data_IF_017214790009
#
_entry.id   IF_017214790009
#
_cell.length_a   1.000
_cell.length_b   1.000
_cell.length_c   1.000
_cell.angle_alpha   90.00
_cell.angle_beta   90.00
_cell.angle_gamma   90.00
#
_symmetry.space_group_name_H-M   'P 1'
#
loop_
_entity.id
_entity.type
_entity.pdbx_description
1 polymer ?
#
# COMPACT_ATOMS: atom_id res chain seq x y z
N UNK A 1 -39.24 -14.43 -18.63
CA UNK A 1 -38.03 -14.74 -18.15
C UNK A 1 -37.38 -13.39 -17.03
N UNK A 2 -37.31 -12.28 -17.95
CA UNK A 2 -36.58 -11.05 -17.01
C UNK A 2 -37.56 -10.78 -16.05
N UNK A 3 -38.64 -10.55 -16.51
CA UNK A 3 -40.08 -9.51 -15.70
C UNK A 3 -40.19 -10.41 -14.43
N UNK A 4 -40.14 -11.81 -14.09
CA UNK A 4 -40.25 -13.26 -13.44
C UNK A 4 -39.32 -12.95 -12.43
N UNK A 5 -37.66 -12.45 -12.83
CA UNK A 5 -36.65 -12.24 -12.23
C UNK A 5 -36.76 -10.99 -10.99
N UNK A 6 -37.31 -10.09 -11.86
CA UNK A 6 -37.34 -8.61 -10.87
C UNK A 6 -38.34 -8.98 -10.08
N UNK A 7 -39.42 -9.64 -10.03
CA UNK A 7 -40.39 -9.76 -9.24
C UNK A 7 -40.03 -10.70 -7.52
N UNK A 8 -39.25 -11.44 -8.65
CA UNK A 8 -38.21 -12.97 -7.56
C UNK A 8 -37.46 -11.78 -6.25
N UNK A 9 -36.98 -10.86 -6.77
CA UNK A 9 -35.67 -9.71 -6.50
C UNK A 9 -37.07 -8.98 -5.59
N UNK A 10 -37.81 -8.12 -5.93
CA UNK A 10 -39.03 -7.46 -5.43
C UNK A 10 -39.55 -8.22 -4.04
N UNK A 11 -39.57 -9.21 -4.03
CA UNK A 11 -40.59 -10.32 -3.04
C UNK A 11 -39.06 -11.06 -2.16
N UNK A 12 -38.11 -10.57 -2.40
CA UNK A 12 -37.22 -11.15 -1.29
C UNK A 12 -37.02 -12.88 -1.18
N UNK A 13 -37.26 -13.18 -1.82
CA UNK A 13 -37.47 -15.30 -2.48
C UNK A 13 -36.16 -15.56 -2.14
N UNK A 14 -34.91 -14.90 -2.69
CA UNK A 14 -33.88 -15.75 -2.39
C UNK A 14 -33.38 -15.25 -1.02
N UNK A 15 -33.74 -14.46 -0.22
CA UNK A 15 -33.66 -14.56 1.45
C UNK A 15 -34.66 -15.52 2.22
N UNK A 16 -35.53 -15.98 1.54
CA UNK A 16 -36.53 -16.88 2.24
C UNK A 16 -36.28 -18.00 2.21
N UNK A 17 -35.19 -18.48 1.15
CA UNK A 17 -34.71 -19.35 0.42
C UNK A 17 -33.39 -19.60 1.43
N UNK A 18 -32.79 -19.19 1.61
CA UNK A 18 -31.15 -18.89 2.21
C UNK A 18 -30.34 -18.94 1.25
N UNK A 19 -30.36 -18.44 -0.03
CA UNK A 19 -29.37 -17.84 -0.94
C UNK A 19 -29.17 -15.92 -0.42
N UNK A 20 -27.71 -15.98 -0.51
CA UNK A 20 -27.65 -14.96 -0.18
C UNK A 20 -27.16 -13.36 -1.16
N UNK A 21 -27.54 -14.24 -2.28
CA UNK A 21 -28.20 -13.01 -3.85
C UNK A 21 -29.65 -13.49 -4.34
N UNK A 22 -30.02 -12.99 -5.47
CA UNK A 22 -30.78 -13.40 -6.60
C UNK A 22 -29.83 -14.34 -7.84
N UNK A 23 -29.05 -14.04 -8.24
CA UNK A 23 -28.34 -14.38 -8.93
C UNK A 23 -27.61 -16.02 -7.98
N UNK A 24 -27.52 -16.15 -7.07
CA UNK A 24 -27.04 -17.30 -6.75
C UNK A 24 -28.45 -18.13 -6.01
N UNK A 25 -29.49 -17.71 -6.08
CA UNK A 25 -30.81 -18.55 -5.82
C UNK A 25 -31.00 -18.95 -7.28
N UNK A 26 -30.83 -18.39 -8.42
CA UNK A 26 -31.39 -18.78 -9.67
C UNK A 26 -30.10 -19.44 -10.16
N UNK A 27 -29.13 -19.83 -9.88
CA UNK A 27 -28.17 -21.03 -10.10
C UNK A 27 -28.37 -21.96 -9.59
N UNK A 28 -28.74 -22.15 -8.34
CA UNK A 28 -29.46 -23.06 -7.63
C UNK A 28 -30.59 -23.62 -8.20
N UNK A 29 -31.70 -23.23 -7.97
CA UNK A 29 -32.65 -23.50 -8.56
C UNK A 29 -33.15 -23.94 -10.08
N UNK A 30 -32.07 -23.27 -11.15
CA UNK A 30 -32.16 -23.47 -12.76
C UNK A 30 -31.24 -24.43 -13.42
N UNK A 31 -29.87 -24.76 -12.49
CA UNK A 31 -28.48 -25.38 -13.00
C UNK A 31 -28.20 -24.83 -14.05
N UNK A 32 -28.30 -23.18 -13.86
CA UNK A 32 -27.50 -22.82 -14.61
C UNK A 32 -26.04 -22.45 -13.90
N UNK A 33 -24.76 -22.09 -14.42
CA UNK A 33 -23.71 -21.85 -14.06
C UNK A 33 -23.92 -20.52 -13.16
N UNK A 34 -22.85 -20.17 -12.14
CA UNK A 34 -23.08 -18.81 -11.54
C UNK A 34 -23.24 -17.38 -12.62
N UNK A 35 -22.09 -17.79 -13.68
CA UNK A 35 -22.05 -16.59 -14.14
C UNK A 35 -22.96 -16.55 -15.16
N UNK A 36 -23.78 -17.56 -15.88
CA UNK A 36 -24.94 -16.89 -16.01
C UNK A 36 -26.27 -16.94 -16.24
N UNK A 37 -26.54 -17.66 -14.46
CA UNK A 37 -27.66 -17.03 -13.60
C UNK A 37 -27.40 -15.43 -13.15
N UNK A 38 -26.09 -15.07 -12.56
CA UNK A 38 -25.88 -13.53 -12.15
C UNK A 38 -26.01 -12.49 -13.78
N UNK A 39 -25.43 -13.11 -14.89
CA UNK A 39 -25.22 -12.51 -16.30
C UNK A 39 -27.18 -12.67 -16.46
N UNK A 40 -28.07 -13.44 -16.08
CA UNK A 40 -29.54 -13.19 -16.22
C UNK A 40 -30.20 -12.35 -15.25
N UNK A 41 -29.91 -11.92 -14.42
CA UNK A 41 -30.25 -10.98 -13.48
C UNK A 41 -29.98 -9.87 -13.70
N UNK A 42 -28.82 -9.74 -14.33
CA UNK A 42 -28.64 -8.10 -14.69
C UNK A 42 -29.41 -7.47 -15.97
N UNK A 43 -29.17 -8.70 -16.79
CA UNK A 43 -29.96 -8.06 -17.86
C UNK A 43 -31.34 -8.04 -17.60
N UNK A 44 -31.87 -8.54 -16.78
CA UNK A 44 -33.77 -8.52 -16.11
C UNK A 44 -33.50 -7.45 -15.34
N UNK A 45 -32.62 -6.72 -14.42
CA UNK A 45 -32.52 -5.71 -14.08
C UNK A 45 -32.27 -4.22 -14.70
N UNK A 46 -31.70 -4.28 -15.91
CA UNK A 46 -31.24 -3.35 -16.99
C UNK A 46 -32.23 -3.20 -17.69
N UNK A 47 -33.06 -3.90 -18.18
CA UNK A 47 -34.35 -4.17 -18.57
C UNK A 47 -35.60 -3.26 -18.13
N UNK A 48 -35.76 -3.53 -16.86
CA UNK A 48 -36.50 -2.49 -15.85
C UNK A 48 -36.17 -0.87 -16.13
N UNK A 49 -35.06 -0.40 -16.10
CA UNK A 49 -34.35 0.97 -16.40
C UNK A 49 -34.09 1.06 -17.41
N UNK A 50 -34.24 1.05 -19.01
CA UNK A 50 -33.65 1.32 -19.51
C UNK A 50 -34.74 0.85 -20.78
N UNK A 51 -35.55 1.52 -21.30
CA UNK A 51 -36.83 1.01 -22.30
C UNK A 51 -36.61 1.18 -22.89
N UNK A 52 -35.91 1.75 -24.34
CA UNK A 52 -35.49 1.87 -25.53
C UNK A 52 -34.66 0.31 -25.74
N UNK A 53 -33.94 -0.10 -24.79
CA UNK A 53 -33.18 -1.47 -24.90
C UNK A 53 -34.27 -2.17 -24.56
N UNK A 54 -35.46 -2.36 -23.92
CA UNK A 54 -36.36 -3.37 -23.50
C UNK A 54 -37.08 -3.29 -25.05
N UNK A 55 -37.54 -2.53 -25.53
CA UNK A 55 -37.85 -2.26 -26.71
C UNK A 55 -37.23 -3.03 -27.64
N UNK A 56 -35.86 -2.59 -28.19
CA UNK A 56 -34.95 -2.89 -28.79
C UNK A 56 -34.82 -4.81 -28.66
N UNK A 57 -34.58 -5.16 -27.68
CA UNK A 57 -34.80 -6.68 -27.72
C UNK A 57 -36.22 -7.38 -27.95
N UNK A 58 -37.59 -7.09 -27.83
CA UNK A 58 -38.64 -7.28 -27.94
C UNK A 58 -39.25 -7.06 -29.57
N UNK A 59 -38.35 -6.16 -30.10
CA UNK A 59 -38.38 -6.27 -31.42
C UNK A 59 -37.43 -7.28 -32.32
N UNK A 60 -36.54 -7.68 -31.71
CA UNK A 60 -35.70 -8.54 -32.29
C UNK A 60 -34.45 -7.90 -32.65
N UNK A 61 -34.22 -6.62 -32.32
CA UNK A 61 -33.15 -5.42 -33.23
C UNK A 61 -31.93 -6.23 -32.46
N UNK A 62 -31.76 -6.48 -31.06
CA UNK A 62 -30.55 -6.53 -30.44
C UNK A 62 -31.16 -7.86 -29.43
N UNK A 63 -29.76 -8.63 -29.33
CA UNK A 63 -29.93 -10.04 -28.84
C UNK A 63 -29.43 -10.04 -27.52
N UNK A 64 -29.48 -10.79 -26.51
CA UNK A 64 -29.27 -10.81 -25.68
C UNK A 64 -27.81 -10.69 -25.17
N UNK A 65 -26.87 -10.95 -25.50
CA UNK A 65 -25.46 -11.05 -25.53
C UNK A 65 -25.39 -9.11 -25.72
N UNK A 66 -25.92 -8.87 -26.75
CA UNK A 66 -25.84 -7.20 -27.18
C UNK A 66 -26.47 -6.22 -25.70
N UNK A 67 -27.57 -6.83 -25.29
CA UNK A 67 -28.50 -5.79 -24.55
C UNK A 67 -27.10 -6.33 -23.35
N UNK A 68 -26.91 -7.20 -22.48
CA UNK A 68 -25.91 -7.23 -21.41
C UNK A 68 -24.99 -6.53 -21.09
N UNK A 69 -24.20 -5.97 -23.04
CA UNK A 69 -23.28 -5.16 -23.21
C UNK A 69 -23.41 -3.89 -22.34
N UNK A 70 -24.99 -3.68 -23.75
CA UNK A 70 -25.08 -2.33 -23.46
C UNK A 70 -25.78 -1.86 -22.39
N UNK A 71 -26.52 -2.75 -21.16
CA UNK A 71 -26.87 -2.50 -20.27
C UNK A 71 -25.50 -2.29 -19.42
N UNK A 72 -24.71 -3.09 -19.19
CA UNK A 72 -23.42 -2.67 -18.53
C UNK A 72 -22.75 -1.31 -18.87
N UNK A 73 -23.08 -0.85 -20.43
CA UNK A 73 -21.88 0.24 -20.58
C UNK A 73 -22.79 1.59 -20.40
N UNK A 74 -24.37 1.78 -20.12
CA UNK A 74 -25.26 2.56 -19.35
C UNK A 74 -24.88 2.56 -17.86
N UNK A 75 -24.95 1.48 -17.10
CA UNK A 75 -24.48 1.53 -15.70
C UNK A 75 -23.50 1.77 -15.47
N UNK A 76 -22.27 1.76 -15.92
CA UNK A 76 -21.13 2.48 -15.76
C UNK A 76 -21.11 3.90 -16.23
N UNK A 77 -22.24 4.67 -16.46
CA UNK A 77 -22.55 6.14 -16.31
C UNK A 77 -22.76 6.67 -15.54
N UNK A 78 -21.85 7.70 -15.29
CA UNK A 78 -22.29 8.99 -14.12
C UNK A 78 -23.73 8.52 -13.57
N UNK A 79 -24.07 8.25 -12.22
CA UNK A 79 -25.71 8.83 -12.01
C UNK A 79 -26.10 10.62 -12.10
N UNK A 80 -25.11 11.36 -11.99
CA UNK A 80 -25.49 12.79 -12.28
C UNK A 80 -25.17 13.53 -13.55
N UNK A 81 -25.30 12.40 -14.24
CA UNK A 81 -25.48 12.65 -15.85
C UNK A 81 -26.56 12.94 -16.69
N UNK A 82 -26.72 14.37 -17.38
CA UNK A 82 -28.09 14.68 -17.86
C UNK A 82 -29.09 13.27 -18.37
N UNK A 83 -30.54 13.22 -17.71
CA UNK A 83 -31.01 11.72 -18.16
C UNK A 83 -31.42 11.80 -19.62
N UNK A 84 -31.34 12.98 -19.99
CA UNK A 84 -31.37 13.39 -22.01
C UNK A 84 -30.38 12.62 -22.62
N UNK A 85 -28.97 12.92 -21.61
CA UNK A 85 -27.70 12.23 -22.34
C UNK A 85 -27.78 10.66 -22.68
N UNK A 86 -28.16 10.55 -21.32
CA UNK A 86 -28.24 8.42 -20.69
C UNK A 86 -29.42 8.60 -21.62
N UNK A 87 -30.16 8.91 -22.49
CA UNK A 87 -31.01 8.54 -23.44
C UNK A 87 -30.74 8.39 -25.29
N UNK A 88 -30.23 9.36 -25.12
CA UNK A 88 -29.34 9.47 -26.65
C UNK A 88 -27.91 8.54 -26.23
N UNK A 89 -27.96 7.92 -25.37
CA UNK A 89 -26.27 7.42 -25.40
C UNK A 89 -26.83 5.51 -25.08
N UNK A 90 -28.09 5.38 -24.92
CA UNK A 90 -28.66 4.61 -25.02
C UNK A 90 -29.18 4.27 -26.59
N UNK A 91 -29.70 5.33 -27.08
CA UNK A 91 -30.15 5.33 -28.33
C UNK A 91 -29.09 5.09 -29.40
N UNK A 92 -28.03 5.60 -28.92
CA UNK A 92 -26.57 5.26 -30.14
C UNK A 92 -26.42 4.10 -29.84
N UNK A 93 -25.89 3.20 -28.80
CA UNK A 93 -25.43 1.59 -28.57
C UNK A 93 -26.67 1.06 -29.31
N UNK A 94 -28.10 1.09 -29.00
CA UNK A 94 -28.71 0.22 -29.87
C UNK A 94 -28.76 0.34 -31.53
N UNK A 95 -28.71 1.63 -32.21
CA UNK A 95 -28.04 2.12 -33.13
C UNK A 95 -26.89 1.56 -33.77
N UNK A 96 -26.33 1.32 -32.88
CA UNK A 96 -24.73 0.99 -33.10
C UNK A 96 -24.52 -1.15 -33.08
N UNK A 97 -25.75 -1.77 -32.51
CA UNK A 97 -25.88 -2.78 -32.08
C UNK A 97 -26.01 -3.77 -33.92
N UNK A 98 -26.54 -2.52 -34.63
CA UNK A 98 -27.16 -3.10 -35.64
C UNK A 98 -26.01 -3.90 -36.88
N UNK A 99 -24.88 -3.17 -36.35
CA UNK A 99 -23.43 -3.01 -37.21
C UNK A 99 -22.28 -3.60 -36.31
N UNK A 100 -22.52 -3.47 -34.90
CA UNK A 100 -21.52 -4.52 -33.99
C UNK A 100 -22.12 -5.64 -33.24
N UNK A 101 -21.37 -6.44 -33.17
CA UNK A 101 -21.30 -8.02 -32.24
C UNK A 101 -20.92 -7.17 -30.66
N UNK A 102 -20.85 -8.21 -29.63
CA UNK A 102 -20.81 -7.74 -28.24
C UNK A 102 -19.88 -7.15 -28.29
N UNK A 103 -18.53 -7.83 -28.60
CA UNK A 103 -17.05 -7.55 -28.65
C UNK A 103 -16.94 -6.49 -28.85
N UNK A 104 -17.99 -5.65 -30.03
CA UNK A 104 -17.56 -4.16 -30.88
C UNK A 104 -18.56 -3.57 -29.74
N UNK A 105 -19.68 -3.52 -29.37
CA UNK A 105 -20.32 -2.53 -28.69
C UNK A 105 -19.37 -2.85 -27.34
N UNK A 106 -18.87 -3.57 -26.81
CA UNK A 106 -17.97 -3.28 -25.46
C UNK A 106 -17.06 -2.18 -25.50
N UNK A 107 -16.26 -2.44 -26.82
CA UNK A 107 -15.45 -1.30 -27.14
C UNK A 107 -15.82 -0.02 -27.32
N UNK A 108 -17.00 0.24 -27.96
CA UNK A 108 -17.82 1.83 -28.22
C UNK A 108 -17.91 1.73 -26.97
N UNK A 109 -18.92 1.02 -25.57
CA UNK A 109 -19.41 1.27 -24.72
C UNK A 109 -18.40 2.28 -23.48
N UNK A 110 -17.26 1.69 -23.99
CA UNK A 110 -16.24 2.33 -23.17
C UNK A 110 -15.49 3.70 -23.56
N UNK A 111 -15.71 4.21 -24.59
CA UNK A 111 -15.59 5.43 -24.96
C UNK A 111 -16.87 5.92 -25.18
N UNK A 112 -18.37 5.35 -24.66
CA UNK A 112 -19.62 5.79 -24.84
C UNK A 112 -19.77 7.79 -24.12
N UNK A 113 -19.28 8.05 -23.23
CA UNK A 113 -18.59 9.02 -22.69
C UNK A 113 -18.10 9.94 -23.11
N UNK A 114 -17.09 9.65 -23.45
CA UNK A 114 -16.19 10.56 -24.29
C UNK A 114 -16.83 11.17 -25.71
N UNK A 115 -17.79 10.51 -26.47
CA UNK A 115 -18.42 10.80 -27.66
C UNK A 115 -20.10 11.58 -26.99
N UNK A 116 -20.74 11.05 -26.13
CA UNK A 116 -21.49 11.71 -25.23
C UNK A 116 -21.62 13.34 -24.90
N UNK A 117 -20.69 13.16 -23.75
CA UNK A 117 -20.36 14.69 -23.40
C UNK A 117 -18.63 14.50 -22.73
N UNK A 118 -17.63 15.13 -23.27
CA UNK A 118 -16.55 15.38 -23.26
C UNK A 118 -16.37 15.74 -21.88
N UNK A 119 -16.99 17.03 -21.40
CA UNK A 119 -16.67 17.80 -19.71
C UNK A 119 -17.12 16.60 -18.54
N UNK A 120 -18.75 16.33 -18.85
CA UNK A 120 -18.62 14.96 -17.82
C UNK A 120 -17.78 14.12 -18.12
N UNK A 121 -17.00 13.33 -19.19
CA UNK A 121 -16.11 12.41 -19.44
C UNK A 121 -15.18 12.65 -18.54
N UNK A 122 -14.58 13.81 -18.38
CA UNK A 122 -13.44 14.61 -17.84
C UNK A 122 -13.60 14.43 -15.96
N UNK A 123 -14.91 14.67 -15.76
CA UNK A 123 -15.49 14.80 -14.55
C UNK A 123 -15.34 13.67 -13.79
N UNK A 124 -15.97 12.82 -15.10
CA UNK A 124 -16.16 11.15 -14.10
C UNK A 124 -14.93 10.52 -13.89
N UNK A 125 -14.02 10.57 -15.44
CA UNK A 125 -12.46 10.29 -14.88
C UNK A 125 -11.87 10.64 -13.69
N UNK A 126 -11.95 12.09 -13.18
CA UNK A 126 -11.58 12.54 -12.04
C UNK A 126 -12.62 12.02 -10.80
N UNK A 127 -13.81 11.57 -11.19
CA UNK A 127 -14.48 11.13 -9.61
C UNK A 127 -13.89 9.61 -9.48
N UNK A 128 -13.61 8.93 -10.83
CA UNK A 128 -12.91 7.69 -10.63
C UNK A 128 -11.76 7.22 -9.95
N UNK A 129 -10.74 8.26 -10.54
CA UNK A 129 -9.42 8.19 -10.45
C UNK A 129 -9.52 8.73 -8.78
N UNK A 130 -10.36 9.40 -8.16
CA UNK A 130 -10.65 10.06 -6.50
C UNK A 130 -10.88 8.79 -5.61
N UNK A 131 -11.64 7.62 -6.59
CA UNK A 131 -11.99 6.61 -5.92
C UNK A 131 -11.10 5.91 -6.23
N UNK A 132 -10.42 5.49 -6.97
CA UNK A 132 -9.24 4.59 -6.66
C UNK A 132 -8.13 4.77 -6.05
N UNK A 133 -7.94 6.53 -5.79
CA UNK A 133 -6.77 6.93 -5.10
C UNK A 133 -7.13 6.28 -3.83
N UNK A 134 -8.57 6.76 -3.34
CA UNK A 134 -8.98 6.06 -1.88
C UNK A 134 -8.89 5.10 -1.14
N UNK A 135 -9.05 3.85 -2.59
CA UNK A 135 -9.21 2.70 -2.43
C UNK A 135 -7.65 2.31 -2.07
N UNK A 136 -7.19 2.71 -2.60
CA UNK A 136 -5.39 2.73 -2.79
C UNK A 136 -4.80 2.83 -1.64
N UNK A 137 -5.49 3.95 -1.01
CA UNK A 137 -4.94 4.35 0.23
C UNK A 137 -5.45 3.99 2.02
N UNK A 138 -6.48 3.24 1.80
CA UNK A 138 -7.23 2.27 2.73
C UNK A 138 -6.74 1.11 2.10
N UNK A 139 -6.19 0.73 1.47
CA UNK A 139 -5.68 -0.70 1.10
C UNK A 139 -4.36 -0.55 1.75
N UNK A 140 -3.65 0.47 2.03
CA UNK A 140 -2.17 0.67 2.72
C UNK A 140 -2.16 -0.09 3.66
N UNK A 141 -1.15 -1.25 3.67
CA UNK A 141 -0.69 -1.93 5.09
C UNK A 141 0.85 -2.28 4.65
N UNK A 142 1.12 -2.45 5.93
CA UNK A 142 2.57 -2.96 6.53
C UNK A 142 2.46 -3.91 7.46
N UNK A 143 2.99 -5.21 6.97
CA UNK A 143 3.67 -6.70 7.78
C UNK A 143 4.79 -6.65 7.82
N UNK A 144 4.95 -7.18 9.57
CA UNK A 144 6.73 -7.89 9.32
C UNK A 144 6.45 -8.70 10.84
N UNK A 145 7.67 -9.49 10.59
CA UNK A 145 7.75 -10.61 11.01
C UNK A 145 9.64 -10.99 11.25
N UNK A 146 9.83 -11.51 12.30
CA UNK A 146 11.38 -11.60 12.61
C UNK A 146 11.52 -13.40 12.44
N UNK A 147 12.69 -13.77 11.67
CA UNK A 147 13.07 -14.88 11.30
C UNK A 147 13.27 -15.94 12.39
N UNK A 148 14.08 -14.92 13.39
CA UNK A 148 14.38 -15.85 14.76
C UNK A 148 16.02 -15.73 13.99
N UNK A 149 16.91 -15.79 13.32
CA UNK A 149 17.64 -14.97 12.63
C UNK A 149 18.77 -13.87 12.38
N UNK A 150 18.09 -12.74 12.46
CA UNK A 150 18.83 -11.58 12.74
C UNK A 150 18.35 -11.08 11.71
N UNK A 151 17.13 -11.56 10.67
CA UNK A 151 16.60 -10.76 9.42
C UNK A 151 15.25 -10.63 9.78
N UNK A 152 14.41 -9.15 9.28
CA UNK A 152 12.84 -9.03 9.66
C UNK A 152 12.32 -9.29 8.13
N UNK A 153 11.53 -9.47 7.85
CA UNK A 153 10.61 -9.96 6.56
C UNK A 153 9.71 -8.50 6.63
N UNK A 154 9.38 -8.23 5.60
CA UNK A 154 8.17 -7.04 5.02
C UNK A 154 7.98 -7.29 4.52
N UNK A 155 6.33 -7.17 4.09
CA UNK A 155 5.83 -7.09 3.05
C UNK A 155 4.88 -5.94 3.22
N UNK A 156 4.53 -5.00 2.16
CA UNK A 156 3.96 -3.52 2.19
C UNK A 156 3.48 -3.42 1.11
N UNK A 157 2.24 -2.58 1.01
CA UNK A 157 1.34 -1.73 -0.05
C UNK A 157 0.69 -0.63 0.26
N UNK A 158 1.48 0.23 -0.74
CA UNK A 158 1.40 1.69 -0.70
C UNK A 158 0.61 2.40 -2.01
N UNK A 159 -0.21 3.30 -1.90
CA UNK A 159 -0.55 4.33 -2.78
C UNK A 159 0.60 4.12 -4.09
N UNK A 160 0.13 4.35 -5.62
CA UNK A 160 1.09 4.92 -6.29
C UNK A 160 1.89 5.98 -6.10
N UNK A 161 1.26 7.13 -5.83
CA UNK A 161 2.04 8.31 -5.20
C UNK A 161 3.54 8.04 -4.78
N UNK A 162 2.92 7.54 -3.57
CA UNK A 162 3.90 7.03 -2.07
C UNK A 162 4.92 5.90 -2.79
N UNK A 163 4.41 4.97 -3.34
CA UNK A 163 5.31 3.79 -3.95
C UNK A 163 6.66 4.14 -4.68
N UNK A 164 6.14 5.33 -6.05
CA UNK A 164 6.92 5.77 -6.73
C UNK A 164 7.99 6.96 -5.90
N UNK A 165 7.03 7.77 -4.76
CA UNK A 165 8.27 8.31 -3.80
C UNK A 165 9.37 7.80 -2.96
N UNK A 166 9.04 6.38 -2.30
CA UNK A 166 9.55 5.63 -1.75
C UNK A 166 10.73 4.88 -2.60
N UNK A 167 10.25 4.56 -4.24
CA UNK A 167 11.27 4.01 -4.97
C UNK A 167 12.40 4.76 -5.77
N UNK A 168 12.16 6.13 -5.40
CA UNK A 168 12.94 7.24 -6.31
C UNK A 168 13.63 7.68 -5.32
N UNK A 169 13.52 7.68 -3.91
CA UNK A 169 14.19 7.89 -2.87
C UNK A 169 15.72 6.84 -3.07
N UNK A 170 14.69 5.50 -2.57
CA UNK A 170 16.49 4.31 -2.41
C UNK A 170 16.55 4.46 -3.99
N UNK A 171 16.33 4.62 -4.80
CA UNK A 171 17.10 4.89 -6.01
C UNK A 171 18.54 6.05 -6.08
N UNK A 172 17.90 7.00 -5.35
CA UNK A 172 18.76 8.54 -5.12
C UNK A 172 20.24 8.31 -4.37
N UNK A 173 19.84 6.79 -3.03
CA UNK A 173 20.42 6.31 -2.17
C UNK A 173 21.28 5.09 -2.90
N UNK A 174 21.02 4.49 -3.68
CA UNK A 174 21.32 3.06 -4.51
C UNK A 174 22.41 3.88 -5.31
N UNK A 175 22.09 4.70 -5.80
CA UNK A 175 22.95 5.67 -7.17
C UNK A 175 24.87 5.06 -6.75
N UNK A 176 25.33 4.37 -7.62
CA UNK A 176 26.66 4.99 -7.68
C UNK A 176 27.57 6.15 -7.44
N UNK A 177 27.31 7.07 -7.09
CA UNK A 177 27.56 8.20 -7.20
C UNK A 177 29.49 8.33 -7.10
N UNK A 178 29.58 7.20 -6.43
CA UNK A 178 31.33 7.35 -6.19
C UNK A 178 32.13 6.61 -7.25
N UNK A 179 31.54 5.36 -8.09
CA UNK A 179 32.31 4.74 -9.19
C UNK A 179 32.12 5.38 -10.41
N UNK A 180 31.00 5.92 -10.86
CA UNK A 180 31.28 7.20 -12.46
C UNK A 180 32.43 8.28 -11.74
N UNK A 181 32.54 8.71 -11.07
CA UNK A 181 33.94 9.32 -10.79
C UNK A 181 35.38 8.89 -11.26
N UNK A 182 35.19 7.41 -10.79
CA UNK A 182 36.47 6.64 -10.89
C UNK A 182 36.45 5.84 -11.84
N UNK A 183 35.61 5.10 -12.70
CA UNK A 183 35.53 4.30 -13.63
C UNK A 183 34.83 4.74 -15.03
N UNK A 184 34.83 5.90 -15.02
CA UNK A 184 34.46 6.83 -16.39
C UNK A 184 32.39 6.07 -16.26
N UNK A 185 32.34 6.66 -17.36
CA UNK A 185 30.22 6.27 -17.16
C UNK A 185 30.15 4.95 -17.37
N UNK A 186 29.74 4.39 -16.03
CA UNK A 186 29.03 3.08 -15.60
C UNK A 186 27.49 3.64 -16.51
N UNK A 187 27.57 2.70 -17.80
CA UNK A 187 26.00 3.40 -18.86
C UNK A 187 24.76 2.49 -17.52
N UNK A 188 23.77 3.19 -17.46
CA UNK A 188 22.83 3.21 -16.39
C UNK A 188 22.33 1.64 -15.89
N UNK A 189 23.38 0.91 -15.16
CA UNK A 189 23.11 -0.40 -14.41
C UNK A 189 22.34 -0.33 -13.28
N UNK A 190 20.95 -0.95 -13.59
CA UNK A 190 20.12 -0.85 -12.20
C UNK A 190 20.68 -0.80 -11.21
N UNK A 191 20.71 -0.55 -9.97
CA UNK A 191 21.57 -0.70 -8.45
C UNK A 191 20.59 -2.80 -7.84
N UNK A 192 21.23 -3.58 -8.16
CA UNK A 192 20.95 -4.89 -7.23
C UNK A 192 20.12 -4.66 -6.08
N UNK A 193 19.28 -5.87 -6.15
CA UNK A 193 18.38 -5.76 -4.82
C UNK A 193 18.85 -5.78 -3.41
N UNK A 194 20.43 -6.29 -3.26
CA UNK A 194 20.96 -6.15 -2.51
C UNK A 194 21.37 -4.42 -1.96
N UNK A 195 21.71 -3.12 -2.96
CA UNK A 195 21.90 -2.60 -2.89
C UNK A 195 20.80 -1.59 -2.45
N UNK A 196 19.59 -1.71 -3.17
CA UNK A 196 18.10 -1.14 -3.25
C UNK A 196 17.74 -1.74 -1.57
N UNK A 197 18.06 -2.95 -0.92
CA UNK A 197 18.12 -3.37 0.49
C UNK A 197 19.06 -2.43 1.40
N UNK A 198 20.16 -2.26 1.14
CA UNK A 198 21.08 -1.43 1.73
C UNK A 198 20.53 0.13 1.96
N UNK A 199 20.25 0.77 0.91
CA UNK A 199 19.45 2.19 0.48
C UNK A 199 18.66 2.24 1.20
N UNK A 200 17.30 0.61 1.54
CA UNK A 200 16.48 1.27 2.26
C UNK A 200 16.62 0.91 3.91
N UNK A 201 17.44 0.14 4.58
CA UNK A 201 18.41 0.65 5.80
C UNK A 201 18.79 1.96 5.92
N UNK A 202 19.65 2.46 5.05
CA UNK A 202 20.07 4.00 4.83
C UNK A 202 18.83 5.18 5.35
N UNK A 203 17.60 4.68 4.58
CA UNK A 203 17.16 5.89 4.37
C UNK A 203 15.84 5.76 5.85
N UNK A 204 15.82 4.67 6.58
CA UNK A 204 15.25 4.03 7.61
C UNK A 204 16.73 5.35 8.78
N UNK A 205 17.56 4.93 8.61
CA UNK A 205 18.82 5.72 9.17
C UNK A 205 18.86 6.96 9.46
N UNK A 206 18.45 7.64 8.13
CA UNK A 206 18.97 8.93 8.03
C UNK A 206 17.84 9.38 8.51
N UNK A 207 16.24 9.38 8.56
CA UNK A 207 15.43 10.04 8.94
C UNK A 207 15.78 10.79 10.57
N UNK A 208 15.25 11.86 10.68
CA UNK A 208 15.58 13.13 11.84
C UNK A 208 15.00 12.72 12.88
N UNK A 209 15.75 11.79 13.82
CA UNK A 209 14.95 11.91 14.72
C UNK A 209 14.24 12.63 15.74
N UNK A 210 14.52 14.01 15.65
CA UNK A 210 13.65 15.33 16.58
C UNK A 210 12.59 15.39 15.62
N UNK A 211 12.28 14.88 14.43
CA UNK A 211 11.01 14.55 13.36
C UNK A 211 9.50 13.89 13.56
N UNK A 212 10.64 12.68 14.76
CA UNK A 212 9.87 11.32 14.97
C UNK A 212 8.71 11.97 15.53
N UNK A 213 7.34 11.40 14.88
CA UNK A 213 5.86 11.84 16.25
C UNK A 213 6.48 10.82 17.53
N UNK A 214 6.10 11.66 18.74
CA UNK A 214 6.19 11.36 20.25
C UNK A 214 5.01 10.58 20.69
N UNK A 215 5.39 9.17 19.80
CA UNK A 215 4.31 7.94 20.47
C UNK A 215 4.15 8.08 21.96
N UNK A 216 3.12 8.15 22.72
CA UNK A 216 3.37 8.33 24.10
C UNK A 216 4.21 8.93 24.84
N UNK A 217 4.90 9.90 24.64
CA UNK A 217 6.38 10.74 25.17
C UNK A 217 7.50 9.90 25.12
N UNK A 218 7.36 9.15 24.26
CA UNK A 218 8.93 8.28 24.25
C UNK A 218 9.64 8.24 22.46
N UNK A 219 10.58 8.88 22.49
CA UNK A 219 11.28 8.61 20.98
C UNK A 219 11.34 7.13 21.26
N UNK A 220 11.35 6.43 19.41
CA UNK A 220 11.69 5.38 19.46
C UNK A 220 13.27 5.13 20.09
N UNK A 221 13.14 4.67 20.86
CA UNK A 221 14.25 3.80 21.62
C UNK A 221 15.12 2.96 21.38
N UNK A 222 15.74 2.19 20.76
CA UNK A 222 16.04 0.55 20.66
C UNK A 222 16.87 0.79 22.10
N UNK A 223 16.86 -0.11 22.99
CA UNK A 223 18.02 -0.28 24.26
C UNK A 223 18.18 -1.25 23.74
N UNK A 224 19.78 -1.27 23.84
CA UNK A 224 20.54 -2.71 23.81
C UNK A 224 21.70 -2.74 25.18
N UNK A 225 21.11 -4.40 25.22
CA UNK A 225 21.55 -4.85 26.59
C UNK A 225 22.96 -5.86 25.98
N UNK A 226 24.18 -5.64 27.09
CA UNK A 226 25.54 -6.40 26.82
C UNK A 226 26.29 -6.11 27.83
N UNK A 227 26.65 -7.14 28.14
CA UNK A 227 28.18 -7.08 28.96
C UNK A 227 29.15 -5.98 28.87
N UNK A 228 29.68 -5.49 30.15
CA UNK A 228 30.97 -4.37 29.98
C UNK A 228 32.11 -5.08 28.76
N UNK A 229 32.77 -6.34 28.74
CA UNK A 229 33.42 -7.05 28.38
C UNK A 229 32.96 -7.33 27.27
N UNK A 230 31.94 -7.15 26.99
CA UNK A 230 31.42 -7.31 25.12
C UNK A 230 31.52 -5.87 24.76
N UNK A 231 31.56 -4.92 25.47
CA UNK A 231 31.42 -3.78 24.81
C UNK A 231 32.83 -3.23 24.81
N UNK A 232 33.81 -3.44 25.41
CA UNK A 232 35.52 -3.65 25.99
C UNK A 232 36.23 -4.13 24.98
N UNK A 233 35.15 -5.56 23.74
CA UNK A 233 36.18 -6.07 23.51
C UNK A 233 35.96 -7.37 23.11
N UNK A 234 35.11 -7.75 23.86
CA UNK A 234 34.69 -9.10 23.83
C UNK A 234 33.46 -9.83 22.78
N UNK A 235 33.46 -11.16 21.99
CA UNK A 235 32.59 -11.66 21.33
C UNK A 235 31.31 -11.88 21.55
N UNK A 236 30.65 -11.58 22.81
CA UNK A 236 29.63 -12.12 22.78
C UNK A 236 28.49 -11.26 22.37
N UNK A 237 27.19 -11.57 22.43
CA UNK A 237 25.97 -11.00 21.26
C UNK A 237 25.25 -9.75 22.39
N UNK A 238 24.71 -9.03 21.73
CA UNK A 238 24.18 -7.75 22.48
C UNK A 238 22.59 -8.20 21.79
N UNK A 239 21.58 -8.20 23.22
CA UNK A 239 20.24 -8.00 23.07
C UNK A 239 19.57 -6.44 22.86
N UNK A 240 18.70 -7.16 22.01
CA UNK A 240 17.63 -5.80 21.86
C UNK A 240 16.37 -6.00 22.68
N UNK A 241 15.64 -4.96 22.90
CA UNK A 241 14.78 -5.19 24.00
C UNK A 241 12.99 -5.27 22.93
N UNK A 242 13.34 -5.40 21.61
CA UNK A 242 12.47 -6.15 20.55
C UNK A 242 12.55 -7.68 20.90
N UNK A 243 14.05 -8.36 21.45
CA UNK A 243 14.40 -9.90 21.26
C UNK A 243 15.37 -10.01 20.55
N UNK A 244 15.31 -9.42 19.63
CA UNK A 244 16.45 -9.54 19.09
C UNK A 244 18.04 -9.78 19.44
N UNK A 245 18.73 -10.77 19.06
CA UNK A 245 20.10 -11.00 19.14
C UNK A 245 21.13 -10.06 17.88
N UNK A 246 22.01 -8.97 18.55
CA UNK A 246 22.83 -8.42 17.34
C UNK A 246 24.42 -8.75 17.86
N UNK A 247 25.16 -8.56 17.25
CA UNK A 247 26.69 -8.48 17.16
C UNK A 247 27.19 -7.29 18.14
N UNK A 248 27.97 -7.82 18.62
CA UNK A 248 28.55 -6.89 19.61
C UNK A 248 29.84 -5.79 18.77
N UNK A 249 30.07 -6.34 17.53
CA UNK A 249 30.30 -5.08 15.94
C UNK A 249 29.14 -4.30 15.46
N UNK A 250 28.13 -4.90 15.47
CA UNK A 250 27.12 -3.94 15.03
C UNK A 250 26.65 -2.80 15.96
N UNK A 251 26.61 -3.74 17.47
CA UNK A 251 26.09 -2.82 18.60
C UNK A 251 27.18 -1.07 19.08
N UNK A 252 28.30 -1.46 18.88
CA UNK A 252 29.07 -0.03 18.53
C UNK A 252 29.13 0.33 17.57
N UNK A 253 28.97 0.15 16.28
CA UNK A 253 28.83 0.55 15.25
C UNK A 253 27.68 1.75 15.45
N UNK A 254 26.28 1.27 16.05
CA UNK A 254 25.22 1.72 16.19
C UNK A 254 25.30 3.06 17.20
N UNK A 255 26.16 2.04 18.48
CA UNK A 255 26.42 3.31 19.48
C UNK A 255 27.70 5.20 18.69
N UNK A 256 28.46 4.77 18.06
CA UNK A 256 29.01 5.41 17.34
C UNK A 256 28.27 6.30 16.40
N UNK A 257 27.52 5.53 15.75
CA UNK A 257 26.58 6.54 14.78
C UNK A 257 25.59 7.46 15.26
N UNK A 258 25.30 7.00 16.60
CA UNK A 258 24.41 7.74 17.72
C UNK A 258 24.89 8.47 18.07
N UNK A 259 26.31 9.25 18.36
CA UNK A 259 27.36 9.54 18.78
C UNK A 259 27.38 9.41 20.50
N UNK A 260 27.05 8.32 20.95
CA UNK A 260 26.88 7.56 22.10
C UNK A 260 28.58 7.31 22.99
N UNK A 261 28.79 8.39 23.63
CA UNK A 261 30.52 7.90 24.15
C UNK A 261 29.82 7.02 25.57
N UNK A 262 30.23 5.95 25.90
CA UNK A 262 29.56 4.75 27.06
C UNK A 262 29.26 5.25 28.25
N UNK A 263 28.28 5.55 29.02
CA UNK A 263 28.57 6.42 30.39
C UNK A 263 28.33 4.62 31.25
N UNK A 264 29.24 4.52 32.10
CA UNK A 264 28.86 3.42 32.99
C UNK A 264 28.04 3.95 33.90
N UNK A 265 26.91 2.83 34.29
CA UNK A 265 25.88 3.03 35.19
C UNK A 265 25.73 2.34 35.91
N UNK A 266 26.61 2.17 37.04
CA UNK A 266 26.77 0.75 38.38
C UNK A 266 27.85 0.46 39.32
N UNK A 267 27.58 1.11 39.88
CA UNK A 267 28.52 0.87 41.68
C UNK A 267 28.77 2.05 42.28
N UNK A 268 28.42 1.73 44.06
CA UNK A 268 28.53 2.70 44.96
C UNK A 268 29.94 3.68 44.37
N UNK A 269 30.16 5.16 44.89
CA UNK A 269 31.36 5.67 44.59
C UNK A 269 31.88 5.31 43.67
N UNK A 270 31.92 6.67 42.99
CA UNK A 270 33.54 7.67 41.91
C UNK A 270 32.54 7.02 40.16
N UNK A 271 32.51 8.52 39.92
CA UNK A 271 32.54 8.03 38.27
C UNK A 271 34.06 8.85 37.75
N UNK A 272 34.55 7.81 37.24
CA UNK A 272 35.97 8.28 36.59
C UNK A 272 35.49 8.46 35.34
N UNK A 273 35.54 9.71 34.94
CA UNK A 273 35.78 10.31 33.66
C UNK A 273 37.40 10.38 33.17
N UNK A 274 37.24 9.36 32.36
CA UNK A 274 38.73 9.54 31.31
C UNK A 274 38.73 10.66 30.39
N UNK A 275 39.38 11.88 30.71
CA UNK A 275 39.86 13.05 29.94
C UNK A 275 41.29 12.95 29.04
N UNK A 276 40.85 12.19 28.11
CA UNK A 276 41.99 12.39 26.72
C UNK A 276 42.87 13.64 26.60
N UNK A 277 43.74 13.93 26.52
CA UNK A 277 44.47 14.96 26.63
C UNK A 277 44.81 15.42 25.31
N UNK A 278 44.49 17.12 25.40
CA UNK A 278 44.92 18.30 24.15
C UNK A 278 44.28 18.46 23.56
N UNK A 279 43.78 19.63 23.77
CA UNK A 279 43.71 20.90 22.23
C UNK A 279 42.25 22.09 22.99
N UNK A 280 42.84 23.26 23.20
CA UNK A 280 41.82 24.11 23.68
C UNK A 280 41.30 24.66 22.45
N UNK A 281 40.14 25.49 22.68
CA UNK A 281 39.77 26.56 23.33
C UNK A 281 38.31 26.64 23.10
N UNK A 282 37.42 27.52 23.56
CA UNK A 282 36.12 27.62 23.79
C UNK A 282 35.47 28.59 22.95
N UNK A 283 34.22 27.75 22.38
CA UNK A 283 32.93 28.32 21.69
C UNK A 283 31.88 28.56 22.60
N UNK A 284 31.69 28.88 22.85
CA UNK A 284 29.90 29.67 23.42
C UNK A 284 29.34 29.86 22.44
N UNK A 285 27.96 28.82 22.06
CA UNK A 285 26.81 29.03 21.62
C UNK A 285 25.72 27.98 21.45
N UNK A 286 24.56 28.12 21.87
CA UNK A 286 23.66 27.15 22.28
C UNK A 286 23.20 26.26 20.83
N UNK A 287 23.28 25.28 20.86
CA UNK A 287 22.16 24.15 20.25
C UNK A 287 22.27 22.58 20.84
N UNK A 288 21.21 22.10 21.15
CA UNK A 288 21.19 20.76 22.26
C UNK A 288 21.21 20.00 20.93
N UNK A 289 22.04 19.20 21.19
CA UNK A 289 22.52 18.14 20.30
C UNK A 289 21.79 17.14 20.64
N UNK A 290 20.72 16.60 20.16
CA UNK A 290 19.28 15.70 19.82
C UNK A 290 19.94 14.46 19.30
N UNK A 291 21.22 13.74 19.92
CA UNK A 291 21.82 12.65 19.68
C UNK A 291 20.55 11.38 19.91
N UNK A 292 20.37 10.75 18.83
CA UNK A 292 19.83 9.64 18.92
C UNK A 292 20.22 8.88 19.85
N UNK A 293 19.27 8.32 20.93
CA UNK A 293 19.11 8.15 22.57
C UNK A 293 19.21 6.72 22.24
N UNK A 294 20.20 5.73 21.83
CA UNK A 294 20.59 4.31 22.28
C UNK A 294 20.96 3.64 23.64
N UNK A 295 20.03 4.04 24.47
CA UNK A 295 20.58 3.46 25.65
C UNK A 295 21.20 1.95 25.64
N UNK A 296 22.76 2.01 25.96
CA UNK A 296 23.35 1.05 26.49
C UNK A 296 23.03 0.61 28.18
N UNK A 297 22.56 -0.35 28.27
CA UNK A 297 22.42 -0.95 29.93
C UNK A 297 23.09 -2.02 29.69
N UNK A 298 24.52 -1.93 30.69
CA UNK A 298 25.40 -3.06 31.30
C UNK A 298 24.54 -3.72 32.07
N UNK A 299 24.41 -5.03 32.33
CA UNK A 299 24.22 -6.12 33.32
C UNK A 299 25.26 -6.48 34.35
N UNK A 300 25.72 -5.79 35.40
CA UNK A 300 26.77 -6.49 36.39
C UNK A 300 26.37 -7.49 37.11
N UNK A 301 27.36 -8.36 36.67
CA UNK A 301 26.76 -9.55 37.40
C UNK A 301 27.48 -9.57 38.80
N UNK A 302 26.34 -9.46 39.73
CA UNK A 302 27.57 -9.72 40.92
C UNK A 302 27.81 -10.62 41.65
N UNK A 303 29.37 -11.34 42.02
CA UNK A 303 29.63 -12.02 42.34
C UNK A 303 28.25 -12.72 43.84
N UNK A 304 28.10 -13.89 43.82
CA UNK A 304 27.28 -14.72 44.95
C UNK A 304 29.05 -14.88 46.02
N UNK A 305 28.39 -14.08 46.86
CA UNK A 305 29.58 -14.69 48.26
C UNK A 305 29.38 -16.21 48.78
N UNK A 306 30.45 -17.11 48.60
CA UNK A 306 30.30 -18.59 48.98
C UNK A 306 29.86 -18.47 50.78
#
# INVERSE_FOLDING_TARGET
KTRTLTQVDALDVPKQSGATSTGNWLAVHTNLTRTSAFRTVRVAAGLERYDQVREAMAEGRVHAEQVEVIVRALDDLPDDLDPNLVEEAEGHLITEASRFDAVGLKKLGRRLLEVVDQDAADAHEAKLLEKEERDAQAAMRLTMYDDGHGKVHGRFVLDAYTGAALRKMLLSIAAPKHQAATQGPLGERKPTAERMGQAFGELINRYPVGRLPQAGGMNATLVVTMTLDSLMGGLKAAQLDTGGVISASLARRMACEAGIIPAVLGGKSESWIWAGRGGSTPARDGSSSCSRSVAVRSTAATPHPG
#
